data_IF_938957499205
#
_entry.id   IF_938957499205
#
_cell.length_a   1.000
_cell.length_b   1.000
_cell.length_c   1.000
_cell.angle_alpha   90.00
_cell.angle_beta   90.00
_cell.angle_gamma   90.00
#
_symmetry.space_group_name_H-M   'P 1'
#
loop_
_entity.id
_entity.type
_entity.pdbx_description
1 polymer ?
#
# COMPACT_ATOMS: atom_id res chain seq x y z
N UNK A 1 25.45 9.78 1.97
CA UNK A 1 24.76 9.37 3.38
C UNK A 1 24.61 8.01 3.06
N UNK A 2 25.11 7.35 2.16
CA UNK A 2 24.90 5.57 2.34
C UNK A 2 25.79 5.36 3.83
N UNK A 3 27.02 6.29 3.98
CA UNK A 3 28.00 5.45 5.43
C UNK A 3 27.08 6.04 6.62
N UNK A 4 26.23 7.02 6.59
CA UNK A 4 25.37 7.33 7.61
C UNK A 4 24.53 6.66 8.23
N UNK A 5 23.80 5.89 7.13
CA UNK A 5 22.50 5.33 6.85
C UNK A 5 22.72 3.76 7.40
N UNK A 6 24.02 3.34 6.83
CA UNK A 6 24.70 2.21 7.34
C UNK A 6 25.31 1.88 8.96
N UNK A 7 26.15 2.65 9.43
CA UNK A 7 26.15 3.10 10.69
C UNK A 7 25.30 3.00 11.22
N UNK A 8 24.35 3.87 11.58
CA UNK A 8 23.05 3.69 12.42
C UNK A 8 22.24 2.34 12.63
N UNK A 9 22.43 1.56 10.79
CA UNK A 9 21.38 0.49 11.03
C UNK A 9 22.45 -0.65 11.83
N UNK A 10 23.74 -0.31 11.99
CA UNK A 10 24.68 -1.40 11.85
C UNK A 10 25.16 -1.00 13.61
N UNK A 11 24.72 0.02 14.21
CA UNK A 11 25.19 -0.04 15.54
C UNK A 11 24.16 0.94 15.52
N UNK A 12 23.02 0.65 16.59
CA UNK A 12 22.32 1.55 16.86
C UNK A 12 22.17 1.75 18.40
N UNK A 13 23.24 1.55 18.94
CA UNK A 13 24.04 2.40 20.38
C UNK A 13 24.25 3.83 20.09
N UNK A 14 24.53 3.92 18.52
CA UNK A 14 24.68 5.52 18.06
C UNK A 14 23.45 6.47 18.10
N UNK A 15 24.07 7.81 18.58
CA UNK A 15 23.02 8.76 18.36
C UNK A 15 22.81 9.26 16.76
N UNK A 16 21.88 9.32 16.12
CA UNK A 16 21.78 9.23 15.05
C UNK A 16 21.97 11.10 14.79
N UNK A 17 21.44 11.80 15.80
CA UNK A 17 21.90 13.49 15.13
C UNK A 17 23.37 13.31 15.19
N UNK A 18 24.06 12.95 16.79
CA UNK A 18 25.24 13.46 16.61
C UNK A 18 26.47 12.59 15.60
N UNK A 19 25.62 11.37 14.97
CA UNK A 19 26.36 10.90 13.99
C UNK A 19 26.29 11.31 12.42
N UNK A 20 25.34 12.39 12.57
CA UNK A 20 24.83 13.31 11.19
C UNK A 20 25.45 14.52 10.84
N UNK A 21 25.82 14.98 12.51
CA UNK A 21 26.74 16.16 12.30
C UNK A 21 28.41 15.94 11.00
N UNK A 22 28.66 14.99 11.40
CA UNK A 22 30.02 14.73 10.48
C UNK A 22 29.45 14.37 8.83
N UNK A 23 28.54 14.24 8.69
CA UNK A 23 28.10 14.46 7.23
C UNK A 23 27.57 15.75 6.61
N UNK A 24 27.34 16.81 7.55
CA UNK A 24 27.37 18.04 7.12
C UNK A 24 28.12 18.33 5.90
N UNK A 25 27.86 18.34 4.75
CA UNK A 25 28.24 19.09 3.55
C UNK A 25 27.74 20.15 2.64
N UNK A 26 27.69 21.64 2.95
CA UNK A 26 26.84 22.61 2.13
C UNK A 26 26.84 22.75 0.74
N UNK A 27 28.53 22.64 0.71
CA UNK A 27 28.11 22.60 -1.25
C UNK A 27 27.43 21.08 -1.73
N UNK A 28 27.13 20.41 -1.23
CA UNK A 28 26.52 19.12 -1.70
C UNK A 28 25.44 19.20 -0.89
N UNK A 29 24.96 19.94 -0.65
CA UNK A 29 23.35 20.50 -0.39
C UNK A 29 23.04 19.44 0.73
N UNK A 30 23.92 19.29 1.82
CA UNK A 30 23.38 18.91 3.32
C UNK A 30 24.18 19.64 3.83
N UNK A 31 22.90 20.53 4.15
CA UNK A 31 23.12 22.16 4.88
C UNK A 31 23.41 21.90 6.70
N UNK A 32 22.52 20.92 7.13
CA UNK A 32 22.72 20.18 8.75
C UNK A 32 22.32 18.94 9.52
N UNK A 33 22.64 18.75 10.10
CA UNK A 33 22.33 17.14 10.68
C UNK A 33 21.10 16.47 10.13
N UNK A 34 19.87 17.35 10.40
CA UNK A 34 18.75 17.29 10.08
C UNK A 34 18.59 16.82 8.74
N UNK A 35 19.13 17.50 7.46
CA UNK A 35 19.26 17.46 6.46
C UNK A 35 20.13 15.98 5.91
N UNK A 36 20.75 15.50 6.73
CA UNK A 36 21.63 14.66 6.51
C UNK A 36 20.73 13.22 6.85
N UNK A 37 20.30 13.15 7.88
CA UNK A 37 19.43 12.15 8.50
C UNK A 37 18.24 12.06 7.41
N UNK A 38 17.64 12.81 7.07
CA UNK A 38 16.75 12.98 6.10
C UNK A 38 17.29 12.00 5.03
N UNK A 39 18.08 12.65 4.50
CA UNK A 39 18.88 11.53 3.17
C UNK A 39 18.98 10.19 3.56
N UNK A 40 19.54 9.86 4.86
CA UNK A 40 20.04 8.95 5.26
C UNK A 40 18.87 7.91 5.17
N UNK A 41 17.60 8.64 6.37
CA UNK A 41 16.11 7.99 6.12
C UNK A 41 15.62 7.55 4.53
N UNK A 42 15.98 8.65 3.70
CA UNK A 42 15.24 8.02 2.38
C UNK A 42 16.42 7.46 1.98
N UNK A 43 17.41 6.80 1.64
CA UNK A 43 18.30 5.89 1.28
C UNK A 43 18.01 4.56 2.25
N UNK A 44 17.18 4.34 3.29
CA UNK A 44 17.05 3.33 4.17
C UNK A 44 15.44 3.28 3.70
N UNK A 45 14.72 3.80 3.33
CA UNK A 45 13.49 3.87 2.97
C UNK A 45 13.45 2.95 1.48
N UNK A 46 14.35 3.19 0.38
CA UNK A 46 14.72 2.92 -0.82
C UNK A 46 15.40 1.66 -0.47
N UNK A 47 15.61 1.04 0.25
CA UNK A 47 16.35 -0.22 0.25
C UNK A 47 15.41 -1.39 0.87
N UNK A 48 14.77 -0.71 1.69
CA UNK A 48 13.32 -1.26 2.52
C UNK A 48 12.44 -1.93 1.33
N UNK A 49 12.15 -0.49 0.20
CA UNK A 49 11.19 -0.73 -0.53
C UNK A 49 11.86 -1.62 -1.82
N UNK A 50 12.85 -1.88 -1.77
CA UNK A 50 13.43 -2.75 -3.15
C UNK A 50 13.24 -4.70 -2.23
N UNK A 51 13.81 -4.53 -1.08
CA UNK A 51 13.78 -6.13 -0.53
C UNK A 51 12.21 -6.78 -1.12
N UNK A 52 13.08 -8.08 -1.87
CA UNK A 52 11.91 -8.74 -2.03
C UNK A 52 10.92 -9.56 -1.04
N UNK A 53 11.98 -9.68 -0.40
CA UNK A 53 11.07 -10.73 0.92
C UNK A 53 10.37 -10.21 1.84
N UNK A 54 10.74 -8.93 2.11
CA UNK A 54 9.66 -7.91 2.94
C UNK A 54 8.53 -7.74 1.70
N UNK A 55 8.62 -7.27 0.67
CA UNK A 55 7.58 -7.09 -0.14
C UNK A 55 6.50 -8.37 -0.62
N UNK A 56 7.24 -9.20 -0.39
CA UNK A 56 5.90 -10.70 -0.83
C UNK A 56 5.59 -10.92 0.85
N UNK A 57 6.27 -10.48 1.86
CA UNK A 57 5.60 -10.71 3.11
C UNK A 57 4.08 -9.70 3.83
N UNK A 58 4.58 -8.43 2.97
CA UNK A 58 3.76 -7.32 3.46
C UNK A 58 2.75 -7.50 1.95
N UNK A 59 2.83 -8.38 0.97
CA UNK A 59 1.88 -8.17 0.13
C UNK A 59 0.83 -9.57 0.87
N UNK A 60 1.02 -10.65 0.92
CA UNK A 60 0.54 -11.84 1.36
C UNK A 60 -0.29 -11.34 3.02
N UNK A 61 0.71 -10.68 3.72
CA UNK A 61 -0.53 -9.42 4.80
C UNK A 61 -1.36 -8.84 4.67
N UNK A 62 -1.12 -8.35 3.55
CA UNK A 62 -2.51 -7.52 2.86
C UNK A 62 -3.30 -8.19 2.31
N UNK A 63 -3.12 -8.71 1.41
CA UNK A 63 -4.21 -10.06 0.49
C UNK A 63 -5.03 -10.44 1.60
N UNK A 64 -4.24 -11.42 2.46
CA UNK A 64 -5.08 -11.79 3.90
C UNK A 64 -6.29 -11.42 4.56
N UNK A 65 -5.90 -10.29 4.52
CA UNK A 65 -6.15 -9.18 6.27
C UNK A 65 -6.93 -7.74 5.19
N UNK A 66 -6.40 -7.10 3.94
CA UNK A 66 -6.84 -6.30 3.51
C UNK A 66 -8.34 -6.28 3.08
N UNK A 67 -8.86 -5.62 2.84
CA UNK A 67 -10.32 -5.17 2.35
C UNK A 67 -10.42 -4.42 0.97
N UNK A 68 -11.10 -4.59 0.22
CA UNK A 68 -11.03 -4.00 -1.11
C UNK A 68 -12.48 -2.55 -0.51
N UNK A 69 -11.67 -1.46 -0.69
CA UNK A 69 -12.37 -0.21 -0.01
C UNK A 69 -13.16 0.99 -1.41
N UNK A 70 -14.08 1.29 -1.67
CA UNK A 70 -14.65 2.31 -2.55
C UNK A 70 -15.39 2.86 -1.92
N UNK A 71 -15.21 4.40 -2.51
CA UNK A 71 -15.61 5.57 -1.98
C UNK A 71 -16.40 6.31 -2.76
N UNK A 72 -17.25 7.32 -3.09
CA UNK A 72 -17.97 7.38 -4.21
C UNK A 72 -17.03 9.33 -4.66
N UNK A 73 -16.89 9.44 -5.70
CA UNK A 73 -15.76 10.75 -5.54
C UNK A 73 -16.77 11.50 -5.74
N UNK A 74 -16.57 12.85 -5.26
CA UNK A 74 -17.68 13.82 -5.15
C UNK A 74 -16.78 14.55 -6.63
N UNK A 75 -17.05 14.40 -7.84
CA UNK A 75 -16.39 15.48 -8.69
C UNK A 75 -17.08 16.48 -8.83
N UNK A 76 -15.99 17.56 -8.56
CA UNK A 76 -16.53 19.17 -8.22
C UNK A 76 -16.27 19.51 -9.46
N UNK A 77 -17.23 20.48 -9.86
CA UNK A 77 -17.76 21.30 -11.36
C UNK A 77 -18.88 21.02 -11.84
N UNK A 78 -19.10 21.34 -13.02
CA UNK A 78 -19.93 21.43 -14.02
C UNK A 78 -20.07 19.84 -14.64
N UNK A 79 -21.33 19.71 -14.25
CA UNK A 79 -21.12 17.73 -14.78
C UNK A 79 -22.04 18.08 -15.38
N UNK A 80 -21.57 17.32 -16.89
CA UNK A 80 -23.01 16.60 -17.45
C UNK A 80 -24.27 16.06 -16.81
N UNK A 81 -25.20 16.79 -17.44
CA UNK A 81 -26.46 15.94 -16.88
C UNK A 81 -26.59 14.71 -16.79
N UNK A 82 -25.74 13.62 -17.78
CA UNK A 82 -26.01 12.21 -17.44
C UNK A 82 -25.53 11.60 -16.26
N UNK A 83 -24.33 12.82 -15.37
CA UNK A 83 -23.26 12.17 -14.42
C UNK A 83 -24.16 11.55 -13.40
N UNK A 84 -25.25 12.00 -13.20
CA UNK A 84 -26.27 10.73 -11.94
C UNK A 84 -26.54 9.71 -12.73
N UNK A 85 -26.93 9.77 -13.66
CA UNK A 85 -27.67 7.96 -14.17
C UNK A 85 -26.52 6.87 -14.38
N UNK A 86 -25.23 7.67 -14.45
CA UNK A 86 -23.95 7.17 -14.90
C UNK A 86 -23.57 6.30 -13.11
N UNK A 87 -23.75 7.64 -12.11
CA UNK A 87 -23.08 7.77 -10.95
C UNK A 87 -24.36 6.01 -10.54
N UNK A 88 -25.22 6.07 -10.83
CA UNK A 88 -26.06 5.38 -9.98
C UNK A 88 -26.10 4.00 -10.31
N UNK A 89 -25.68 3.50 -11.60
CA UNK A 89 -25.07 2.16 -11.56
C UNK A 89 -24.04 1.09 -10.23
N UNK A 90 -23.27 2.42 -9.82
CA UNK A 90 -21.82 2.29 -8.52
C UNK A 90 -22.48 2.59 -7.21
N UNK A 91 -24.10 2.82 -6.79
CA UNK A 91 -24.52 3.66 -5.94
C UNK A 91 -24.38 2.21 -4.62
N UNK A 92 -24.20 0.85 -5.13
CA UNK A 92 -24.20 -0.43 -3.83
C UNK A 92 -22.37 0.13 -3.60
N UNK A 93 -21.81 0.89 -4.38
CA UNK A 93 -20.14 0.63 -3.88
C UNK A 93 -19.78 2.41 -3.57
N UNK A 94 -20.50 3.16 -3.11
CA UNK A 94 -20.30 4.56 -2.55
C UNK A 94 -19.84 4.50 -0.99
N UNK A 95 -20.13 3.73 -0.18
CA UNK A 95 -19.39 3.10 0.64
C UNK A 95 -19.17 1.29 1.11
N UNK A 96 -18.07 1.06 0.29
CA UNK A 96 -18.15 -0.33 0.17
C UNK A 96 -16.92 -0.61 0.67
N UNK A 97 -17.30 -1.99 1.55
CA UNK A 97 -16.08 -2.56 2.38
C UNK A 97 -16.08 -4.03 2.28
N UNK A 98 -15.11 -4.95 1.78
CA UNK A 98 -15.43 -5.97 1.69
C UNK A 98 -13.94 -7.20 1.48
N UNK A 99 -13.60 -8.23 2.66
CA UNK A 99 -12.37 -8.87 2.20
C UNK A 99 -12.50 -9.39 1.05
N UNK A 100 -10.58 -9.26 0.64
CA UNK A 100 -10.05 -9.63 -0.31
C UNK A 100 -10.22 -11.24 -0.76
N UNK A 101 -9.84 -11.74 0.40
CA UNK A 101 -10.30 -13.01 0.76
C UNK A 101 -11.53 -14.09 -0.06
N UNK A 102 -12.44 -12.68 0.50
CA UNK A 102 -13.92 -13.48 0.40
C UNK A 102 -14.64 -12.50 -0.41
N UNK A 103 -14.22 -11.70 -1.20
CA UNK A 103 -14.58 -10.66 -2.45
C UNK A 103 -15.08 -11.63 -3.80
N UNK A 104 -16.76 -11.56 -4.37
CA UNK A 104 -16.93 -12.65 -5.36
C UNK A 104 -16.06 -11.44 -6.51
N UNK A 105 -16.10 -12.50 -7.44
CA UNK A 105 -15.37 -11.48 -8.62
C UNK A 105 -16.22 -10.94 -9.70
N UNK A 106 -17.58 -10.97 -9.25
CA UNK A 106 -18.40 -9.55 -10.17
C UNK A 106 -18.37 -8.66 -9.33
N UNK A 107 -18.35 -8.64 -8.31
CA UNK A 107 -17.77 -7.12 -7.23
C UNK A 107 -16.83 -6.70 -7.34
N UNK A 108 -15.33 -7.06 -7.29
CA UNK A 108 -14.50 -6.86 -8.11
C UNK A 108 -14.63 -6.14 -9.09
N UNK A 109 -15.30 -6.85 -10.14
CA UNK A 109 -15.34 -6.35 -11.14
C UNK A 109 -15.98 -4.94 -11.57
N UNK A 110 -16.89 -5.07 -10.65
CA UNK A 110 -18.00 -3.66 -10.90
C UNK A 110 -16.80 -2.76 -9.81
N UNK A 111 -16.33 -2.52 -9.20
CA UNK A 111 -15.73 -2.01 -8.54
C UNK A 111 -14.97 -1.04 -8.81
N UNK A 112 -14.09 -2.06 -9.95
CA UNK A 112 -12.92 -1.64 -10.41
C UNK A 112 -13.41 -0.95 -12.24
N UNK A 113 -14.34 -1.29 -12.20
CA UNK A 113 -15.21 -0.78 -13.77
C UNK A 113 -15.36 1.14 -13.14
N UNK A 114 -16.28 0.64 -11.79
CA UNK A 114 -16.70 2.63 -11.45
C UNK A 114 -15.23 3.23 -10.84
N UNK A 115 -14.25 2.60 -10.42
CA UNK A 115 -12.83 3.41 -10.54
C UNK A 115 -12.19 3.50 -12.10
N UNK A 116 -12.15 2.94 -12.90
CA UNK A 116 -11.86 3.24 -14.39
C UNK A 116 -12.90 4.57 -15.25
N UNK A 117 -14.17 4.44 -14.80
CA UNK A 117 -15.14 5.07 -14.95
C UNK A 117 -15.32 6.94 -14.25
N UNK A 118 -13.91 6.44 -13.20
CA UNK A 118 -13.89 7.90 -12.21
C UNK A 118 -14.90 8.33 -11.27
N UNK A 119 -15.91 7.37 -11.26
CA UNK A 119 -17.03 7.47 -9.69
C UNK A 119 -16.53 6.89 -8.68
N UNK A 120 -15.90 5.84 -8.65
CA UNK A 120 -15.20 5.74 -7.45
C UNK A 120 -13.84 5.78 -7.59
N UNK A 121 -13.23 6.34 -5.79
CA UNK A 121 -12.52 5.87 -5.54
C UNK A 121 -11.81 5.02 -5.02
N UNK A 122 -11.31 3.84 -5.10
CA UNK A 122 -10.72 2.43 -4.64
C UNK A 122 -9.22 2.09 -4.17
N UNK A 123 -9.07 1.52 -2.72
CA UNK A 123 -8.26 1.30 -2.07
C UNK A 123 -8.07 0.12 -1.00
N UNK A 124 -6.88 -0.39 -1.09
CA UNK A 124 -6.92 -1.65 -0.24
C UNK A 124 -6.18 -1.37 1.17
N UNK A 125 -7.17 -1.05 2.30
CA UNK A 125 -6.70 -1.18 3.92
C UNK A 125 -7.35 -2.36 4.41
N UNK A 126 -6.32 -2.31 5.84
CA UNK A 126 -7.41 -3.02 6.85
C UNK A 126 -8.37 -2.76 7.36
N UNK A 127 -8.47 -3.60 8.44
CA UNK A 127 -9.97 -2.94 9.26
C UNK A 127 -9.95 -1.41 9.96
N UNK A 128 -10.86 -0.70 10.07
CA UNK A 128 -10.64 0.55 10.50
C UNK A 128 -9.97 0.59 11.74
N UNK A 129 -10.43 -0.35 12.33
CA UNK A 129 -9.12 -0.32 14.21
C UNK A 129 -7.99 -0.57 13.78
N UNK A 130 -7.27 -1.25 12.56
CA UNK A 130 -6.31 -1.31 12.25
C UNK A 130 -5.54 -0.59 11.63
N UNK A 131 -6.19 0.17 10.99
CA UNK A 131 -5.39 1.38 10.12
C UNK A 131 -5.23 2.61 11.03
N UNK A 132 -5.95 2.74 12.01
CA UNK A 132 -5.89 3.73 13.23
C UNK A 132 -4.45 3.44 14.23
N UNK A 133 -3.96 1.82 14.17
CA UNK A 133 -3.11 1.91 15.44
C UNK A 133 -2.00 2.15 14.80
N UNK A 134 -1.25 2.54 15.88
CA UNK A 134 0.46 3.24 15.92
C UNK A 134 1.03 2.37 17.19
N UNK A 135 1.89 1.69 16.12
CA UNK A 135 2.20 2.07 14.94
C UNK A 135 1.90 0.73 14.30
N UNK A 136 1.18 1.40 12.96
CA UNK A 136 0.67 0.36 12.03
C UNK A 136 1.24 -0.87 12.08
N UNK A 137 0.33 -1.99 11.62
CA UNK A 137 0.78 -3.13 11.57
C UNK A 137 2.09 -3.62 10.77
N UNK A 138 1.68 -2.68 9.35
CA UNK A 138 2.57 -3.09 8.18
C UNK A 138 4.01 -2.88 8.80
N UNK A 139 3.77 -1.41 9.32
CA UNK A 139 5.19 -0.25 9.85
C UNK A 139 5.44 -1.73 10.89
N UNK A 140 5.08 -2.10 12.28
CA UNK A 140 5.46 -3.09 12.55
C UNK A 140 6.00 -4.52 11.94
N UNK A 141 5.65 -4.96 10.64
CA UNK A 141 5.96 -6.19 10.19
C UNK A 141 7.49 -5.81 9.28
N UNK A 142 7.82 -4.63 9.01
CA UNK A 142 8.82 -3.53 8.74
C UNK A 142 10.01 -4.25 9.49
N UNK A 143 9.33 -3.42 10.92
CA UNK A 143 10.65 -3.18 12.23
C UNK A 143 10.72 -5.02 12.53
N UNK A 144 9.70 -5.69 12.12
CA UNK A 144 10.27 -6.99 12.52
C UNK A 144 11.22 -7.93 11.39
N UNK A 145 11.19 -7.19 10.14
CA UNK A 145 12.03 -8.02 9.38
C UNK A 145 13.61 -7.82 9.31
N UNK A 146 13.68 -6.47 10.08
CA UNK A 146 14.96 -5.85 10.02
C UNK A 146 15.29 -6.27 11.75
N UNK A 147 14.81 -6.73 12.51
CA UNK A 147 14.89 -6.66 13.64
C UNK A 147 15.26 -5.31 14.93
N UNK A 148 14.20 -3.95 14.01
CA UNK A 148 14.02 -3.06 14.52
C UNK A 148 13.04 -3.04 15.68
N UNK A 149 13.51 -3.32 17.33
CA UNK A 149 12.86 -3.18 18.56
C UNK A 149 13.50 -1.74 19.11
N UNK A 150 12.19 -1.39 19.30
CA UNK A 150 12.39 -0.50 20.76
C UNK A 150 13.20 -0.88 22.02
N UNK A 151 14.45 -0.99 22.32
CA UNK A 151 14.96 -1.53 23.46
C UNK A 151 15.73 -0.14 24.23
N UNK A 152 15.40 0.75 23.88
CA UNK A 152 16.24 1.70 24.87
C UNK A 152 17.24 2.30 24.07
N UNK A 153 17.85 1.60 22.90
CA UNK A 153 18.68 2.10 22.33
C UNK A 153 18.96 3.69 21.56
N UNK A 154 19.65 4.74 21.44
CA UNK A 154 19.38 5.84 20.94
C UNK A 154 19.19 5.72 19.37
N UNK A 155 19.19 5.03 18.72
CA UNK A 155 18.54 4.67 17.22
C UNK A 155 17.41 4.59 16.98
N UNK A 156 17.22 3.46 18.09
CA UNK A 156 15.46 2.61 18.10
C UNK A 156 14.67 3.68 17.15
N UNK A 157 14.28 4.79 17.98
CA UNK A 157 13.06 5.93 17.61
C UNK A 157 13.27 6.31 16.03
N UNK A 158 14.50 6.48 15.51
CA UNK A 158 14.94 6.97 14.48
C UNK A 158 14.79 5.86 13.62
N UNK A 159 15.19 4.54 13.78
CA UNK A 159 14.89 3.75 12.83
C UNK A 159 13.09 3.39 12.96
N UNK A 160 13.02 3.03 13.60
CA UNK A 160 11.21 2.98 13.53
C UNK A 160 10.55 4.51 12.86
N UNK A 161 10.94 5.60 12.76
CA UNK A 161 10.79 6.34 12.08
C UNK A 161 10.78 5.94 10.24
N UNK A 162 12.19 5.50 10.57
CA UNK A 162 11.93 4.89 8.82
C UNK A 162 11.17 4.13 8.30
N UNK A 163 10.93 2.69 9.14
CA UNK A 163 10.01 1.68 8.73
C UNK A 163 8.42 2.79 8.47
N UNK A 164 8.40 3.10 9.54
CA UNK A 164 6.79 3.90 9.29
C UNK A 164 6.99 4.92 8.06
N UNK A 165 8.33 5.89 7.24
CA UNK A 165 8.38 6.42 6.16
C UNK A 165 8.29 5.67 5.39
N UNK A 166 8.98 4.32 5.12
CA UNK A 166 8.94 3.32 3.91
C UNK A 166 7.51 2.82 3.96
N UNK A 167 7.31 2.36 4.96
CA UNK A 167 5.52 2.04 4.66
C UNK A 167 4.88 3.06 3.75
N UNK A 168 4.23 4.08 4.50
CA UNK A 168 3.56 5.56 4.29
C UNK A 168 3.80 5.81 2.61
N UNK A 169 5.29 6.55 2.26
CA UNK A 169 6.01 6.89 1.33
C UNK A 169 5.98 6.28 -0.01
N UNK A 170 6.75 4.83 0.36
CA UNK A 170 7.06 3.61 -0.59
C UNK A 170 6.28 2.91 -0.70
N UNK A 171 5.81 2.09 0.30
CA UNK A 171 5.46 0.48 -0.30
C UNK A 171 3.69 0.73 -0.23
N UNK A 172 3.40 1.47 0.59
CA UNK A 172 1.67 1.18 0.44
C UNK A 172 1.15 1.27 -0.67
N UNK A 173 1.22 2.23 -1.88
CA UNK A 173 0.99 2.39 -3.02
C UNK A 173 1.13 1.60 -3.75
N UNK A 174 2.96 1.06 -3.67
CA UNK A 174 2.79 -0.05 -4.99
C UNK A 174 2.36 -1.57 -4.16
N UNK A 175 2.40 -1.58 -3.48
CA UNK A 175 1.62 -3.14 -2.75
C UNK A 175 0.20 -3.17 -3.16
N UNK A 176 -0.63 -1.56 -2.56
CA UNK A 176 -2.03 -1.58 -3.42
C UNK A 176 -2.28 -1.70 -5.18
N UNK A 177 -1.20 -1.41 -5.82
CA UNK A 177 -1.29 -1.50 -6.81
C UNK A 177 -1.14 -3.11 -7.38
N UNK A 178 -0.42 -3.66 -6.36
CA UNK A 178 0.20 -5.00 -7.31
C UNK A 178 -1.25 -6.12 -6.68
N UNK A 179 -2.12 -5.65 -5.34
CA UNK A 179 -3.10 -6.71 -5.20
C UNK A 179 -4.13 -5.95 -5.97
N UNK A 180 -4.41 -4.66 -6.32
CA UNK A 180 -5.67 -4.33 -7.44
C UNK A 180 -5.57 -5.45 -8.63
N UNK A 181 -4.29 -5.20 -9.05
CA UNK A 181 -4.23 -5.80 -10.10
C UNK A 181 -4.14 -7.48 -10.82
N UNK A 182 -3.96 -8.16 -8.89
CA UNK A 182 -4.18 -9.49 -8.44
C UNK A 182 -5.45 -9.95 -8.62
N UNK A 183 -6.27 -9.20 -7.58
CA UNK A 183 -7.63 -9.31 -7.53
C UNK A 183 -8.55 -9.34 -8.97
N UNK A 184 -8.39 -8.09 -10.20
CA UNK A 184 -8.08 -7.97 -11.26
C UNK A 184 -8.56 -9.22 -12.28
N UNK A 185 -7.29 -9.63 -12.23
CA UNK A 185 -6.49 -10.93 -13.03
C UNK A 185 -7.47 -12.20 -12.68
N UNK A 186 -7.68 -12.45 -11.38
CA UNK A 186 -8.69 -13.21 -10.65
C UNK A 186 -9.97 -13.53 -10.99
N UNK A 187 -10.75 -12.41 -10.43
CA UNK A 187 -11.50 -12.15 -11.29
C UNK A 187 -12.17 -12.39 -12.61
N UNK A 188 -11.36 -11.59 -13.58
CA UNK A 188 -11.28 -11.65 -15.09
C UNK A 188 -11.37 -13.31 -15.33
N UNK A 189 -10.16 -14.06 -15.16
CA UNK A 189 -10.02 -15.73 -15.52
C UNK A 189 -11.45 -16.21 -14.78
N UNK A 190 -12.33 -15.82 -13.57
CA UNK A 190 -13.63 -16.36 -13.25
C UNK A 190 -14.35 -16.23 -14.32
N UNK A 191 -14.76 -14.65 -14.43
CA UNK A 191 -15.73 -14.77 -15.37
C UNK A 191 -15.62 -15.34 -17.02
N UNK A 192 -14.47 -15.37 -16.92
CA UNK A 192 -14.42 -15.98 -18.24
C UNK A 192 -14.73 -17.68 -18.26
N UNK A 193 -14.44 -18.17 -17.25
CA UNK A 193 -14.39 -19.66 -16.78
C UNK A 193 -16.39 -19.95 -16.44
N UNK A 194 -16.60 -18.60 -16.27
CA UNK A 194 -18.32 -19.28 -15.93
C UNK A 194 -19.25 -18.74 -17.18
N UNK A 195 -18.22 -18.30 -18.25
CA UNK A 195 -18.96 -17.75 -19.68
C UNK A 195 -19.09 -19.05 -20.67
N UNK A 196 -17.43 -19.62 -20.57
CA UNK A 196 -17.58 -20.88 -21.39
C UNK A 196 -17.81 -22.05 -20.58
N UNK A 197 -18.56 -22.24 -19.55
CA UNK A 197 -19.29 -23.49 -18.66
C UNK A 197 -20.79 -23.12 -18.97
N UNK A 198 -21.31 -21.77 -19.04
CA UNK A 198 -22.62 -21.44 -19.88
C UNK A 198 -22.60 -21.60 -21.37
N UNK A 199 -21.35 -21.36 -21.97
CA UNK A 199 -21.66 -21.41 -23.30
C UNK A 199 -22.01 -22.97 -24.23
N UNK A 200 -20.56 -24.06 -23.51
CA UNK A 200 -20.75 -25.25 -23.24
C UNK A 200 -22.59 -26.12 -23.17
N UNK A 201 -23.22 -25.50 -22.06
CA UNK A 201 -24.35 -26.33 -20.99
C UNK A 201 -25.28 -25.54 -22.24
N UNK A 202 -25.36 -24.28 -23.16
CA UNK A 202 -26.06 -23.99 -24.39
C UNK A 202 -25.76 -24.79 -25.82
N UNK A 203 -24.62 -24.76 -25.96
CA UNK A 203 -24.10 -25.52 -27.20
C UNK A 203 -24.78 -27.04 -26.97
N UNK A 204 -24.78 -27.66 -25.93
CA UNK A 204 -24.82 -29.24 -25.45
C UNK A 204 -26.43 -28.92 -25.08
N UNK A 205 -27.57 -28.20 -24.68
CA UNK A 205 -28.74 -28.19 -24.58
C UNK A 205 -29.83 -27.82 -25.91
N UNK A 206 -29.08 -27.63 -27.21
CA UNK A 206 -29.69 -27.38 -28.48
C UNK A 206 -30.09 -29.19 -29.26
N UNK A 207 -31.25 -29.39 -28.98
CA UNK A 207 -32.08 -30.28 -29.42
C UNK A 207 -31.44 -31.10 -30.80
#
# INVERSE_FOLDING_TARGET
LEPLADLILADRTVDPMAAAENFINAEKGVADAASALTGARDILAERISLDPGLRETLREFMSTRGELVSKWVELGGDQPADADAQSAKFKDYFEFREALSKIPSHRVLAVLRGRREGVLAVSVELTPDEELQSPHPAESLIAKHYGIERTGRLADDWLLSVCRWAWRVKLRLSIETDLLEEIRERAEETAIGVFGENLRDLLLAAP
#
